data_IF_105081492777
#
_entry.id   IF_105081492777
#
_cell.length_a   1.000
_cell.length_b   1.000
_cell.length_c   1.000
_cell.angle_alpha   90.00
_cell.angle_beta   90.00
_cell.angle_gamma   90.00
#
_symmetry.space_group_name_H-M   'P 1'
#
loop_
_entity.id
_entity.type
_entity.pdbx_description
1 polymer ?
#
# COMPACT_ATOMS: atom_id res chain seq x y z
N UNK A 1 -3.71 11.55 -7.52
CA UNK A 1 -3.03 10.29 -6.72
C UNK A 1 -3.32 11.25 -5.34
N UNK A 2 -2.94 12.47 -5.01
CA UNK A 2 -2.92 13.52 -4.42
C UNK A 2 -4.48 13.71 -3.61
N UNK A 3 -5.79 14.15 -4.82
CA UNK A 3 -6.96 14.29 -5.05
C UNK A 3 -7.57 13.12 -3.93
N UNK A 4 -7.38 11.50 -4.48
CA UNK A 4 -7.52 10.58 -4.45
C UNK A 4 -7.16 10.19 -3.14
N UNK A 5 -6.67 10.01 -2.43
CA UNK A 5 -5.69 9.75 -0.99
C UNK A 5 -6.34 10.92 -0.28
N UNK A 6 -6.78 12.15 -0.29
CA UNK A 6 -7.73 13.24 0.47
C UNK A 6 -8.67 12.76 0.41
N UNK A 7 -9.73 12.36 -0.84
CA UNK A 7 -11.19 11.86 -0.37
C UNK A 7 -11.24 10.35 0.69
N UNK A 8 -10.27 9.45 -0.36
CA UNK A 8 -10.00 8.57 0.84
C UNK A 8 -10.03 8.56 2.35
N UNK A 9 -8.68 9.84 2.83
CA UNK A 9 -8.77 9.90 3.91
C UNK A 9 -10.04 10.49 4.75
N UNK A 10 -10.80 11.52 4.20
CA UNK A 10 -12.10 12.14 4.19
C UNK A 10 -12.85 11.17 4.75
N UNK A 11 -13.63 10.45 3.83
CA UNK A 11 -14.23 9.24 3.54
C UNK A 11 -13.99 8.38 4.79
N UNK A 12 -12.93 8.08 5.56
CA UNK A 12 -12.52 6.95 6.40
C UNK A 12 -12.68 7.98 7.69
N UNK A 13 -12.71 9.43 7.67
CA UNK A 13 -12.53 10.15 8.74
C UNK A 13 -14.39 10.54 9.17
N UNK A 14 -14.98 10.52 8.37
CA UNK A 14 -16.79 10.48 8.58
C UNK A 14 -17.61 9.42 8.33
N UNK A 15 -16.93 8.02 7.82
CA UNK A 15 -18.08 6.78 7.57
C UNK A 15 -18.98 6.70 8.55
N UNK A 16 -18.35 6.57 9.72
CA UNK A 16 -19.04 6.35 11.00
C UNK A 16 -20.07 7.40 11.57
N UNK A 17 -19.99 8.51 11.10
CA UNK A 17 -20.86 9.43 11.68
C UNK A 17 -22.78 9.58 11.91
N UNK A 18 -22.92 9.56 12.30
CA UNK A 18 -24.51 9.27 12.31
C UNK A 18 -25.59 10.30 11.28
N UNK A 19 -24.85 11.77 11.85
CA UNK A 19 -25.28 13.27 11.34
C UNK A 19 -24.91 13.22 9.92
N UNK A 20 -24.01 12.39 9.27
CA UNK A 20 -23.69 13.03 7.91
C UNK A 20 -25.02 12.70 6.79
N UNK A 21 -25.31 13.54 6.39
CA UNK A 21 -26.80 13.45 5.30
C UNK A 21 -26.13 12.47 4.20
N UNK A 22 -25.97 11.45 3.68
CA UNK A 22 -25.70 10.74 2.48
C UNK A 22 -26.64 9.83 2.30
N UNK A 23 -26.52 9.17 1.46
CA UNK A 23 -27.72 8.15 1.10
C UNK A 23 -27.04 6.73 1.22
N UNK A 24 -26.35 6.72 2.16
CA UNK A 24 -26.09 5.38 2.75
C UNK A 24 -25.71 5.38 4.20
N UNK A 25 -26.18 4.41 5.15
CA UNK A 25 -25.83 4.07 6.59
C UNK A 25 -24.50 4.46 6.22
N UNK A 26 -24.26 4.94 8.08
CA UNK A 26 -22.60 4.79 8.72
C UNK A 26 -22.43 3.40 8.65
N UNK A 27 -21.06 3.04 8.50
CA UNK A 27 -20.07 1.88 8.26
C UNK A 27 -19.55 2.08 9.56
N UNK A 28 -18.58 1.05 9.91
CA UNK A 28 -17.46 1.16 10.87
C UNK A 28 -16.17 1.85 10.17
N UNK A 29 -15.44 2.28 11.10
CA UNK A 29 -13.94 2.64 10.19
C UNK A 29 -13.34 1.80 9.78
N UNK A 30 -13.10 1.65 8.71
CA UNK A 30 -11.84 1.01 7.98
C UNK A 30 -10.45 1.10 8.77
N UNK A 31 -9.75 0.00 8.62
CA UNK A 31 -8.26 0.02 8.29
C UNK A 31 -8.00 0.74 7.27
N UNK A 32 -6.97 1.85 7.52
CA UNK A 32 -6.26 2.63 6.38
C UNK A 32 -5.05 2.04 6.38
N UNK A 33 -4.40 1.82 5.14
CA UNK A 33 -2.80 1.62 5.14
C UNK A 33 -2.82 2.31 3.91
N UNK A 34 -1.04 2.92 3.61
CA UNK A 34 -0.45 3.56 2.53
C UNK A 34 0.18 2.52 1.59
N UNK A 35 0.35 2.22 0.39
CA UNK A 35 1.02 1.42 -0.36
C UNK A 35 2.27 2.51 -0.79
N UNK A 36 3.44 1.75 -1.13
CA UNK A 36 4.68 2.75 -1.87
C UNK A 36 3.70 2.88 -3.36
N UNK A 37 4.39 4.12 -3.36
CA UNK A 37 4.31 4.95 -5.03
C UNK A 37 5.08 5.10 -5.14
N UNK A 38 5.48 4.82 -6.98
CA UNK A 38 6.87 5.54 -7.07
C UNK A 38 8.31 5.48 -6.06
N UNK A 39 8.63 4.04 -6.15
CA UNK A 39 9.83 4.14 -5.62
C UNK A 39 10.57 4.24 -4.52
N UNK A 40 9.77 4.42 -3.67
CA UNK A 40 10.53 4.87 -1.95
C UNK A 40 10.14 6.63 -2.06
N UNK A 41 9.47 6.71 -3.10
CA UNK A 41 8.84 8.37 -2.94
C UNK A 41 7.69 8.86 -2.33
N UNK A 42 7.78 9.51 -1.18
CA UNK A 42 6.60 10.64 -1.29
C UNK A 42 6.47 11.85 -1.73
N UNK A 43 5.36 12.43 -1.87
CA UNK A 43 5.36 14.02 -2.07
C UNK A 43 5.95 14.86 -0.72
N UNK A 44 5.73 13.89 0.36
CA UNK A 44 6.33 14.54 1.63
C UNK A 44 7.20 14.34 2.55
N UNK A 45 7.38 13.39 2.31
CA UNK A 45 8.65 11.98 3.58
C UNK A 45 9.18 10.97 2.43
N UNK A 46 10.08 10.14 2.79
CA UNK A 46 10.63 8.72 2.24
C UNK A 46 8.85 8.16 2.66
N UNK A 47 9.47 7.47 1.70
CA UNK A 47 7.91 6.31 2.61
C UNK A 47 9.36 5.32 3.62
N UNK A 48 9.02 4.84 4.54
CA UNK A 48 9.15 4.02 5.50
C UNK A 48 8.11 2.93 5.80
N UNK A 49 8.51 1.73 5.23
CA UNK A 49 7.19 0.58 5.66
C UNK A 49 7.28 0.49 7.26
N UNK A 50 6.17 0.17 7.67
CA UNK A 50 6.00 -0.05 9.38
C UNK A 50 5.65 -2.07 9.40
N UNK A 51 5.18 -2.27 7.96
CA UNK A 51 4.95 -3.92 8.16
C UNK A 51 5.00 -3.95 6.40
N UNK A 52 5.56 -5.50 6.41
CA UNK A 52 5.60 -5.81 5.10
C UNK A 52 4.59 -7.31 4.80
N UNK A 53 4.02 -7.65 3.59
CA UNK A 53 3.41 -8.80 3.09
C UNK A 53 3.86 -9.08 2.16
N UNK A 54 4.64 -10.18 2.19
CA UNK A 54 5.35 -11.83 1.37
C UNK A 54 3.78 -11.85 0.63
N UNK A 55 4.46 -11.07 -0.86
CA UNK A 55 3.89 -11.55 -2.37
C UNK A 55 4.56 -12.76 -3.37
N UNK A 56 5.90 -13.07 -2.72
CA UNK A 56 5.98 -14.23 -3.33
C UNK A 56 5.27 -15.29 -4.55
N UNK A 57 4.30 -15.59 -3.76
CA UNK A 57 3.41 -16.28 -4.60
C UNK A 57 2.02 -15.67 -5.56
N UNK A 58 2.07 -14.30 -5.34
CA UNK A 58 1.91 -13.71 -6.53
C UNK A 58 2.40 -12.62 -7.00
N UNK A 59 3.77 -12.70 -7.14
CA UNK A 59 4.67 -11.98 -7.63
C UNK A 59 4.43 -11.92 -9.25
N UNK A 60 4.09 -13.14 -10.10
CA UNK A 60 3.93 -13.43 -11.07
C UNK A 60 2.66 -12.90 -11.90
N UNK A 61 1.75 -12.89 -11.03
CA UNK A 61 0.03 -12.06 -11.05
C UNK A 61 0.63 -10.52 -11.16
N UNK A 62 0.88 -10.02 -10.09
CA UNK A 62 1.52 -8.99 -10.31
C UNK A 62 2.44 -8.31 -11.05
N UNK A 63 2.82 -8.98 -12.38
CA UNK A 63 4.22 -8.93 -13.03
C UNK A 63 2.97 -8.79 -14.41
N UNK A 64 2.41 -9.87 -14.28
CA UNK A 64 1.23 -9.82 -15.83
C UNK A 64 0.34 -8.43 -15.84
N UNK A 65 0.11 -8.56 -14.33
CA UNK A 65 -1.54 -7.08 -14.22
C UNK A 65 -0.12 -6.02 -15.14
N UNK A 66 0.81 -5.69 -14.04
CA UNK A 66 1.80 -4.52 -14.55
C UNK A 66 1.83 -4.62 -16.39
N UNK A 67 2.11 -5.68 -17.18
CA UNK A 67 2.42 -5.65 -18.25
C UNK A 67 1.34 -5.55 -19.09
N UNK A 68 0.12 -5.25 -18.68
CA UNK A 68 -0.67 -4.94 -19.11
C UNK A 68 -1.00 -3.03 -19.57
N UNK A 69 -0.50 -2.09 -18.63
CA UNK A 69 -0.04 -0.88 -18.81
C UNK A 69 0.81 -0.06 -20.05
N UNK A 70 0.74 -0.59 -21.12
CA UNK A 70 1.44 -0.36 -21.88
C UNK A 70 2.03 1.00 -22.36
N UNK A 71 0.66 1.71 -21.56
CA UNK A 71 1.27 3.35 -21.49
C UNK A 71 2.62 3.58 -20.47
N UNK A 72 3.29 2.89 -19.78
CA UNK A 72 3.60 2.54 -18.80
C UNK A 72 4.76 1.36 -18.88
N UNK A 73 5.77 1.23 -20.00
CA UNK A 73 6.38 -0.39 -19.95
C UNK A 73 7.31 -0.36 -19.05
N UNK A 74 8.22 0.64 -18.25
CA UNK A 74 8.86 0.38 -17.53
C UNK A 74 8.65 0.28 -16.28
N UNK A 75 7.30 0.11 -15.79
CA UNK A 75 6.91 -0.26 -14.29
C UNK A 75 7.15 -1.96 -14.18
N UNK A 76 6.63 -2.82 -14.70
CA UNK A 76 7.33 -3.77 -14.14
C UNK A 76 8.75 -4.31 -14.06
N UNK A 77 10.12 -3.53 -14.78
CA UNK A 77 11.46 -3.47 -14.06
C UNK A 77 11.34 -3.05 -12.75
N UNK A 78 10.65 -1.63 -12.65
CA UNK A 78 11.04 -1.25 -11.55
C UNK A 78 10.20 -1.41 -10.02
N UNK A 79 8.88 -1.68 -10.32
CA UNK A 79 8.44 -2.55 -9.10
C UNK A 79 8.78 -3.79 -8.79
N UNK A 80 9.68 -4.41 -9.93
CA UNK A 80 10.00 -5.95 -9.52
C UNK A 80 11.29 -5.56 -8.85
N UNK A 81 12.34 -4.82 -8.93
CA UNK A 81 13.18 -4.37 -8.37
C UNK A 81 13.25 -3.64 -7.08
N UNK A 82 12.22 -2.97 -6.75
CA UNK A 82 11.28 -2.59 -5.31
C UNK A 82 10.85 -3.90 -4.46
N UNK A 83 9.70 -4.56 -5.50
CA UNK A 83 9.61 -5.98 -4.84
C UNK A 83 10.73 -6.91 -3.98
N UNK A 84 11.89 -6.75 -4.81
CA UNK A 84 12.98 -7.46 -4.07
C UNK A 84 13.58 -7.22 -2.76
N UNK A 85 13.86 -5.79 -3.12
CA UNK A 85 14.32 -4.84 -2.28
C UNK A 85 13.75 -5.10 -1.22
N UNK A 86 12.13 -4.82 -0.71
CA UNK A 86 11.45 -4.83 0.37
C UNK A 86 11.72 -6.43 0.85
N UNK A 87 11.41 -7.41 -0.21
CA UNK A 87 11.69 -8.72 0.45
C UNK A 87 12.68 -8.71 1.15
N UNK A 88 13.69 -8.14 0.73
CA UNK A 88 15.36 -8.55 1.75
C UNK A 88 15.24 -7.64 2.66
N UNK A 89 14.69 -6.68 2.91
CA UNK A 89 14.10 -5.79 3.88
C UNK A 89 13.21 -6.47 5.01
N UNK A 90 12.31 -6.97 4.54
CA UNK A 90 11.88 -7.61 5.46
C UNK A 90 12.25 -8.86 6.27
N UNK A 91 12.79 -9.71 4.75
CA UNK A 91 14.34 -10.33 6.13
C UNK A 91 14.82 -10.00 7.04
N UNK A 92 15.43 -8.99 6.79
CA UNK A 92 16.59 -8.29 7.66
C UNK A 92 15.93 -7.62 8.75
N UNK A 93 14.98 -7.15 8.33
CA UNK A 93 14.35 -6.11 9.21
C UNK A 93 12.63 -6.48 10.16
N UNK A 94 12.51 -7.57 9.73
CA UNK A 94 10.50 -8.33 10.30
C UNK A 94 11.26 -9.69 10.07
N UNK A 95 12.12 -10.06 10.24
CA UNK A 95 12.48 -11.87 10.62
C UNK A 95 12.00 -12.78 9.44
N UNK A 96 11.40 -12.15 8.34
CA UNK A 96 10.40 -12.96 7.39
C UNK A 96 11.54 -14.31 6.21
N UNK A 97 12.33 -15.10 7.01
CA UNK A 97 13.91 -15.01 6.54
C UNK A 97 13.15 -15.44 5.09
N UNK A 98 12.08 -16.39 4.34
CA UNK A 98 11.97 -16.76 3.25
C UNK A 98 11.31 -16.08 2.26
N UNK A 99 11.03 -15.08 2.62
CA UNK A 99 10.24 -13.70 2.18
C UNK A 99 11.56 -13.22 0.57
N UNK A 100 11.01 -13.67 -0.55
CA UNK A 100 12.13 -12.91 -1.69
C UNK A 100 11.61 -11.58 -2.28
N UNK A 101 10.02 -11.65 -1.87
CA UNK A 101 9.85 -10.34 -3.01
C UNK A 101 8.54 -10.28 -1.56
N UNK A 102 8.42 -8.87 -1.35
CA UNK A 102 7.35 -8.25 -0.23
C UNK A 102 7.01 -6.75 -0.97
N UNK A 103 5.99 -6.73 -0.26
CA UNK A 103 5.57 -5.13 -0.56
C UNK A 103 5.56 -4.43 1.02
N UNK A 104 6.00 -3.39 0.92
CA UNK A 104 6.00 -2.41 2.32
C UNK A 104 4.80 -1.74 2.14
N UNK A 105 4.28 -1.44 3.51
CA UNK A 105 2.91 -0.96 3.94
C UNK A 105 3.19 0.46 5.12
N UNK A 106 2.53 1.79 5.31
CA UNK A 106 2.22 2.01 6.34
C UNK A 106 0.80 2.41 6.69
N UNK A 107 0.78 2.01 8.06
CA UNK A 107 -0.41 1.87 8.68
C UNK A 107 -0.85 3.55 9.08
N UNK A 108 -2.18 4.04 8.83
CA UNK A 108 -2.33 5.54 9.08
C UNK A 108 -3.54 5.24 10.46
N UNK A 109 -3.21 5.78 11.35
CA UNK A 109 -4.38 5.80 12.62
C UNK A 109 -3.40 4.55 14.17
N UNK A 110 -3.61 5.03 15.03
CA UNK A 110 -3.57 3.93 15.80
C UNK A 110 -4.26 2.80 16.46
N UNK A 111 -3.89 1.83 15.83
CA UNK A 111 -4.90 0.64 16.76
C UNK A 111 -4.32 0.50 17.88
N UNK A 112 -6.06 0.45 18.78
CA UNK A 112 -6.22 -0.31 20.23
C UNK A 112 -5.95 -1.75 19.99
N UNK A 113 -4.67 -2.27 20.92
CA UNK A 113 -4.06 -3.16 20.95
C UNK A 113 -5.35 -4.42 22.26
#
# INVERSE_FOLDING_TARGET
HVETAQAVLWARTYCDVPGLQTEHAPCAVPKYVCYEAQLATSPVTKFLPDFYVNIDVTMERKVLAMSKLAAQPSLVEQYSVLAKYRGLEAQIIAGMKECTHAEGFVRIGKEAM
#
